data_IF_983750246330
#
_entry.id   IF_983750246330
#
_cell.length_a   1.000
_cell.length_b   1.000
_cell.length_c   1.000
_cell.angle_alpha   90.00
_cell.angle_beta   90.00
_cell.angle_gamma   90.00
#
_symmetry.space_group_name_H-M   'P 1'
#
loop_
_entity.id
_entity.type
_entity.pdbx_description
1 polymer ?
#
# COMPACT_ATOMS: atom_id res chain seq x y z
N UNK A 1 -27.17 -50.68 16.21
CA UNK A 1 -25.77 -50.70 15.68
C UNK A 1 -25.57 -49.98 14.42
N UNK A 2 -24.30 -48.61 14.78
CA UNK A 2 -23.60 -48.52 15.84
C UNK A 2 -24.15 -46.97 16.42
N UNK A 3 -24.13 -47.14 18.00
CA UNK A 3 -24.22 -46.07 18.79
C UNK A 3 -22.36 -45.86 18.57
N UNK A 4 -21.92 -44.86 17.99
CA UNK A 4 -20.62 -44.54 17.83
C UNK A 4 -19.37 -44.37 19.48
N UNK A 5 -19.21 -45.01 19.97
CA UNK A 5 -18.47 -45.18 21.10
C UNK A 5 -16.93 -44.27 21.01
N UNK A 6 -16.88 -43.22 21.75
CA UNK A 6 -15.56 -42.59 21.91
C UNK A 6 -15.39 -41.22 21.34
N UNK A 7 -16.10 -40.27 21.13
CA UNK A 7 -15.61 -38.89 21.35
C UNK A 7 -15.87 -38.73 22.81
N UNK A 8 -14.55 -39.17 23.45
CA UNK A 8 -13.98 -38.22 24.36
C UNK A 8 -14.18 -36.86 24.08
N UNK A 9 -15.13 -36.10 24.49
CA UNK A 9 -14.84 -34.51 24.71
C UNK A 9 -13.56 -33.92 25.24
N UNK A 10 -12.37 -34.38 24.44
CA UNK A 10 -11.35 -33.38 24.52
C UNK A 10 -11.50 -31.81 24.90
N UNK A 11 -12.48 -31.42 25.27
CA UNK A 11 -12.87 -30.00 25.51
C UNK A 11 -11.05 -29.98 26.32
N UNK A 12 -10.23 -28.90 25.01
CA UNK A 12 -8.79 -28.31 25.56
C UNK A 12 -9.85 -27.20 26.54
N UNK A 13 -9.47 -26.95 27.14
CA UNK A 13 -9.75 -25.95 27.92
C UNK A 13 -8.35 -24.58 27.64
N UNK A 14 -8.75 -24.13 26.65
CA UNK A 14 -7.88 -23.03 26.30
C UNK A 14 -8.23 -22.30 27.53
N UNK A 15 -6.51 -22.35 28.54
CA UNK A 15 -6.11 -21.31 28.86
C UNK A 15 -5.89 -20.36 28.49
N UNK A 16 -7.00 -19.10 28.26
CA UNK A 16 -6.59 -17.91 27.29
C UNK A 16 -6.28 -17.17 28.49
N UNK A 17 -5.17 -17.18 29.14
CA UNK A 17 -4.25 -16.89 30.43
C UNK A 17 -2.61 -17.07 29.83
N UNK A 18 -2.30 -15.81 28.88
CA UNK A 18 -0.75 -15.96 28.76
C UNK A 18 -1.10 -14.46 27.76
N UNK A 19 -0.36 -13.52 28.98
CA UNK A 19 0.50 -12.35 28.62
C UNK A 19 1.18 -12.61 27.84
N UNK A 20 0.84 -12.42 26.12
CA UNK A 20 2.31 -12.53 25.57
C UNK A 20 2.55 -10.71 25.35
N UNK A 21 3.31 -10.52 25.56
CA UNK A 21 4.18 -9.78 25.80
C UNK A 21 4.03 -9.38 24.18
N UNK A 22 3.49 -7.78 23.54
CA UNK A 22 3.42 -7.51 22.33
C UNK A 22 4.80 -7.10 21.51
N UNK A 23 4.72 -8.50 20.76
CA UNK A 23 5.92 -8.38 19.68
C UNK A 23 6.30 -6.77 19.23
N UNK A 24 7.36 -6.24 19.22
CA UNK A 24 7.96 -5.13 19.00
C UNK A 24 7.66 -4.79 17.54
N UNK A 25 6.93 -3.78 16.90
CA UNK A 25 6.82 -3.74 15.46
C UNK A 25 8.35 -3.49 15.09
N UNK A 26 8.49 -4.64 13.76
CA UNK A 26 9.32 -4.87 13.21
C UNK A 26 9.43 -3.63 11.87
N UNK A 27 8.01 -3.24 11.91
CA UNK A 27 8.58 -2.15 10.91
C UNK A 27 7.97 -0.20 11.51
N UNK A 28 8.37 0.61 10.78
CA UNK A 28 8.46 1.78 11.58
C UNK A 28 6.68 2.30 11.26
N UNK A 29 6.48 2.62 12.31
CA UNK A 29 5.22 3.61 12.46
C UNK A 29 4.82 4.65 11.31
N UNK A 30 3.26 4.51 10.54
CA UNK A 30 3.34 5.17 9.13
C UNK A 30 4.12 7.01 9.90
N UNK A 31 3.77 7.81 10.88
CA UNK A 31 4.74 8.68 11.56
C UNK A 31 5.90 8.66 11.67
N UNK A 32 6.68 7.62 12.13
CA UNK A 32 8.35 7.59 11.57
C UNK A 32 8.23 7.38 10.45
N UNK A 33 7.65 6.50 9.49
CA UNK A 33 8.09 7.01 8.01
C UNK A 33 7.73 7.87 6.88
N UNK A 34 6.36 8.47 7.59
CA UNK A 34 6.57 10.07 7.47
C UNK A 34 7.69 11.04 7.59
N UNK A 35 8.46 11.06 8.78
CA UNK A 35 8.95 11.85 9.47
C UNK A 35 10.88 11.74 8.68
N UNK A 36 10.68 10.24 8.47
CA UNK A 36 12.01 10.16 6.96
C UNK A 36 11.78 10.10 6.06
N UNK A 37 10.61 10.57 5.14
CA UNK A 37 10.41 11.10 3.75
C UNK A 37 10.63 12.70 3.79
N UNK A 38 10.04 13.33 5.06
CA UNK A 38 10.25 14.28 5.08
C UNK A 38 11.70 15.02 5.47
N UNK A 39 12.63 14.41 6.18
CA UNK A 39 13.64 14.26 6.30
C UNK A 39 14.76 14.24 5.18
N UNK A 40 14.41 12.81 4.31
CA UNK A 40 14.95 12.63 3.02
C UNK A 40 14.94 14.03 1.80
N UNK A 41 14.20 15.05 2.13
CA UNK A 41 13.94 15.48 1.26
C UNK A 41 13.10 14.56 -0.01
N UNK A 42 12.18 14.06 0.55
CA UNK A 42 11.08 13.45 -0.62
C UNK A 42 10.51 14.30 -1.61
N UNK A 43 10.66 13.62 -2.91
CA UNK A 43 9.94 14.19 -3.94
C UNK A 43 8.54 14.56 -3.64
N UNK A 44 8.17 15.49 -3.55
CA UNK A 44 6.75 16.31 -3.49
C UNK A 44 6.21 15.71 -5.19
N UNK A 45 5.74 14.66 -5.18
CA UNK A 45 4.53 13.94 -5.97
C UNK A 45 3.42 14.84 -6.43
N UNK A 46 4.25 16.15 -6.97
CA UNK A 46 3.18 16.69 -7.52
C UNK A 46 2.59 16.23 -8.83
N UNK A 47 1.69 15.55 -8.32
CA UNK A 47 0.26 15.13 -9.03
C UNK A 47 0.02 16.03 -9.68
N UNK A 48 0.42 16.47 -10.67
CA UNK A 48 -0.36 17.53 -11.68
C UNK A 48 -2.02 17.12 -11.51
N UNK A 49 -2.51 17.91 -10.28
CA UNK A 49 -4.08 17.28 -10.14
C UNK A 49 -4.88 16.99 -11.40
N UNK A 50 -4.36 17.57 -12.61
CA UNK A 50 -5.09 17.32 -13.87
C UNK A 50 -4.52 17.05 -15.17
N UNK A 51 -3.45 15.98 -14.57
CA UNK A 51 -2.41 15.61 -15.99
C UNK A 51 -3.58 14.26 -16.09
N UNK A 52 -4.03 13.86 -17.23
CA UNK A 52 -4.28 12.46 -17.75
C UNK A 52 -3.65 11.43 -17.61
N UNK A 53 -3.59 10.90 -17.81
CA UNK A 53 -2.76 8.76 -17.80
C UNK A 53 -2.84 9.00 -19.76
N UNK A 54 -1.93 8.36 -19.78
CA UNK A 54 -0.92 8.10 -20.80
C UNK A 54 -1.93 7.03 -21.49
N UNK A 55 -2.58 7.18 -22.81
CA UNK A 55 -3.64 6.25 -23.70
C UNK A 55 -2.73 5.03 -24.11
N UNK A 56 -1.36 4.90 -24.06
CA UNK A 56 -0.36 4.19 -24.87
C UNK A 56 0.00 3.53 -23.86
N UNK A 57 0.31 3.38 -22.34
CA UNK A 57 1.10 3.12 -21.60
C UNK A 57 0.60 3.11 -19.98
N UNK A 58 -0.51 3.90 -19.63
CA UNK A 58 -1.22 4.05 -18.46
C UNK A 58 -0.32 5.01 -17.62
N UNK A 59 1.13 5.26 -17.56
CA UNK A 59 1.39 6.03 -16.78
C UNK A 59 0.94 7.44 -16.98
N UNK A 60 1.13 8.63 -15.75
CA UNK A 60 0.68 9.27 -15.58
C UNK A 60 1.52 10.61 -16.72
N UNK A 61 0.60 11.85 -17.45
CA UNK A 61 1.31 12.54 -17.99
C UNK A 61 2.17 13.90 -17.51
N UNK A 62 3.53 14.15 -17.81
CA UNK A 62 3.85 15.73 -17.18
C UNK A 62 3.67 16.56 -17.87
N UNK A 63 3.40 18.07 -17.49
CA UNK A 63 2.41 19.11 -18.23
C UNK A 63 3.93 19.40 -19.08
N UNK A 64 3.72 19.61 -20.19
CA UNK A 64 5.34 20.73 -20.99
C UNK A 64 4.59 21.97 -21.36
N UNK A 65 3.94 22.68 -21.07
CA UNK A 65 4.22 24.24 -21.67
C UNK A 65 1.98 24.07 -22.00
N UNK A 66 1.81 24.25 -23.07
CA UNK A 66 0.12 24.16 -23.33
C UNK A 66 0.21 22.14 -23.36
N UNK A 67 1.02 21.21 -23.63
CA UNK A 67 0.72 20.14 -23.81
C UNK A 67 1.00 19.39 -22.65
N UNK A 68 0.64 17.92 -22.57
CA UNK A 68 0.97 16.80 -21.45
C UNK A 68 2.22 15.97 -22.86
N UNK A 69 3.16 15.71 -21.92
CA UNK A 69 4.17 14.36 -22.19
C UNK A 69 3.94 13.30 -21.60
N UNK A 70 3.88 11.81 -22.19
CA UNK A 70 4.68 10.85 -21.26
C UNK A 70 6.13 10.20 -21.37
N UNK A 71 6.70 10.12 -20.20
CA UNK A 71 8.21 10.31 -20.23
C UNK A 71 7.92 8.95 -20.60
N UNK A 72 7.57 8.12 -20.92
CA UNK A 72 8.15 6.33 -20.44
C UNK A 72 7.79 5.86 -22.15
N UNK A 73 6.87 6.57 -22.88
CA UNK A 73 6.57 6.14 -24.47
C UNK A 73 6.48 7.47 -25.18
N UNK A 74 6.73 8.83 -24.96
CA UNK A 74 6.88 10.18 -25.70
C UNK A 74 5.90 10.58 -26.10
N UNK A 75 4.35 9.88 -25.79
CA UNK A 75 3.27 10.26 -26.38
C UNK A 75 3.06 11.74 -25.88
N UNK A 76 2.47 12.69 -26.58
CA UNK A 76 2.17 13.81 -26.84
C UNK A 76 0.54 14.14 -26.64
N UNK A 77 -0.12 15.29 -25.63
CA UNK A 77 -1.85 15.33 -25.85
C UNK A 77 -2.15 16.66 -25.07
N UNK A 78 -3.17 17.10 -25.17
CA UNK A 78 -3.76 18.89 -25.44
C UNK A 78 -2.72 19.47 -25.45
N UNK A 79 -2.01 19.64 -26.38
CA UNK A 79 -1.26 21.08 -26.83
C UNK A 79 -2.77 21.90 -27.47
N UNK A 80 -2.49 23.17 -26.74
CA UNK A 80 -3.38 24.56 -27.62
C UNK A 80 -2.41 25.57 -28.11
#
# INVERSE_FOLDING_TARGET
>A
QPTLPGVEESATETRQGNDVPADPPTVPSASQFAAQLSLAGAPSVRSSANAPLCMQCGVAMQRAGSCYVCTDCGATSGCS
#
